data_IF_537525859996
#
_entry.id   IF_537525859996
#
_cell.length_a   1.000
_cell.length_b   1.000
_cell.length_c   1.000
_cell.angle_alpha   90.00
_cell.angle_beta   90.00
_cell.angle_gamma   90.00
#
_symmetry.space_group_name_H-M   'P 1'
#
loop_
_entity.id
_entity.type
_entity.pdbx_description
1 polymer ?
#
# COMPACT_ATOMS: atom_id res chain seq x y z
N UNK A 1 -22.52 -6.50 34.76
CA UNK A 1 -22.43 -7.26 33.35
C UNK A 1 -20.68 -7.74 33.26
N UNK A 2 -20.04 -8.53 33.20
CA UNK A 2 -18.94 -8.74 32.86
C UNK A 2 -18.51 -8.97 31.55
N UNK A 3 -17.54 -8.26 30.70
CA UNK A 3 -17.14 -8.24 29.30
C UNK A 3 -16.16 -9.65 29.30
N UNK A 4 -15.91 -10.28 28.41
CA UNK A 4 -15.07 -11.41 28.43
C UNK A 4 -13.85 -10.75 28.12
N UNK A 5 -12.05 -11.19 27.91
CA UNK A 5 -11.36 -10.42 27.31
C UNK A 5 -11.61 -10.42 25.71
N UNK A 6 -12.18 -11.63 24.93
CA UNK A 6 -12.36 -11.35 23.33
C UNK A 6 -12.95 -10.62 23.11
N UNK A 7 -14.51 -9.77 24.01
CA UNK A 7 -15.02 -8.83 23.87
C UNK A 7 -13.81 -7.60 23.70
N UNK A 8 -12.88 -7.47 24.60
CA UNK A 8 -12.11 -6.14 24.52
C UNK A 8 -11.20 -5.63 23.40
N UNK A 9 -10.34 -6.91 22.95
CA UNK A 9 -9.29 -7.38 21.93
C UNK A 9 -9.89 -6.43 20.61
N UNK A 10 -11.05 -5.83 20.37
CA UNK A 10 -11.06 -5.24 19.25
C UNK A 10 -10.36 -5.96 17.93
N UNK A 11 -10.69 -7.28 17.73
CA UNK A 11 -10.46 -8.24 16.42
C UNK A 11 -10.65 -7.40 15.50
N UNK A 12 -11.16 -7.08 15.03
CA UNK A 12 -11.80 -6.12 13.90
C UNK A 12 -11.68 -5.12 13.33
N UNK A 13 -10.75 -4.53 14.35
CA UNK A 13 -10.13 -3.26 14.27
C UNK A 13 -9.69 -2.50 12.83
N UNK A 14 -8.81 -3.96 11.84
CA UNK A 14 -8.45 -3.59 10.40
C UNK A 14 -9.71 -3.05 9.52
N UNK A 15 -10.85 -4.00 9.72
CA UNK A 15 -12.02 -3.83 8.69
C UNK A 15 -12.30 -2.39 8.61
N UNK A 16 -12.70 -2.37 9.99
CA UNK A 16 -13.37 -0.29 10.05
C UNK A 16 -12.17 -0.12 9.34
N UNK A 17 -10.83 0.04 9.90
CA UNK A 17 -10.21 1.22 8.96
C UNK A 17 -9.86 1.05 7.47
N UNK A 18 -9.97 -0.06 7.14
CA UNK A 18 -9.84 -0.47 5.68
C UNK A 18 -11.15 0.02 4.80
N UNK A 19 -12.19 -0.50 5.25
CA UNK A 19 -13.48 -0.11 4.80
C UNK A 19 -14.18 1.48 5.08
N UNK A 20 -13.87 2.04 4.48
CA UNK A 20 -14.24 3.55 4.52
C UNK A 20 -15.63 3.90 4.74
N UNK A 21 -16.51 3.47 4.15
CA UNK A 21 -18.14 3.87 4.73
C UNK A 21 -18.83 2.56 5.77
N UNK A 22 -18.68 3.47 6.35
CA UNK A 22 -19.58 2.79 8.01
C UNK A 22 -21.44 2.46 7.68
N UNK A 23 -22.04 1.94 8.54
CA UNK A 23 -23.42 0.95 8.35
C UNK A 23 -24.37 2.26 7.62
N UNK A 24 -24.21 3.34 8.60
CA UNK A 24 -25.54 4.07 7.85
C UNK A 24 -24.53 4.39 6.46
N UNK A 25 -23.81 5.21 6.72
CA UNK A 25 -23.43 5.39 4.73
C UNK A 25 -23.37 4.31 3.82
N UNK A 26 -23.33 3.56 4.06
CA UNK A 26 -23.43 1.80 3.31
C UNK A 26 -25.20 1.87 3.13
N UNK A 27 -26.27 2.19 4.43
CA UNK A 27 -27.87 2.25 4.08
C UNK A 27 -27.87 3.25 3.54
N UNK A 28 -27.22 4.55 3.32
CA UNK A 28 -27.84 5.73 2.44
C UNK A 28 -26.92 5.43 0.64
N UNK A 29 -26.40 4.99 0.83
CA UNK A 29 -25.48 4.46 -1.11
C UNK A 29 -27.00 3.72 -1.11
N UNK A 30 -27.24 2.03 -0.60
CA UNK A 30 -27.78 0.61 -0.88
C UNK A 30 -29.56 1.95 -1.57
N UNK A 31 -29.93 3.03 -0.56
CA UNK A 31 -31.32 3.47 -0.70
C UNK A 31 -31.01 4.26 -2.11
N UNK A 32 -29.86 5.29 -2.42
CA UNK A 32 -29.72 5.64 -3.47
C UNK A 32 -29.64 4.10 -5.00
N UNK A 33 -29.24 3.90 -4.79
CA UNK A 33 -28.93 2.50 -6.06
C UNK A 33 -30.39 1.63 -6.08
N UNK A 34 -31.43 1.59 -5.06
CA UNK A 34 -32.36 0.97 -4.88
C UNK A 34 -32.19 -0.71 -4.35
N UNK A 35 -31.54 -1.28 -3.59
CA UNK A 35 -31.15 -1.81 -3.06
C UNK A 35 -31.19 -2.31 -1.88
N UNK A 36 -31.95 -3.34 -1.55
CA UNK A 36 -32.43 -3.85 0.27
C UNK A 36 -30.87 -3.68 1.01
N UNK A 37 -30.28 -4.62 0.89
CA UNK A 37 -29.15 -5.02 1.19
C UNK A 37 -27.68 -5.12 -0.02
N UNK A 38 -26.75 -5.32 0.92
CA UNK A 38 -25.45 -5.24 0.45
C UNK A 38 -25.60 -7.06 -0.92
N UNK A 39 -25.96 -7.99 0.25
CA UNK A 39 -26.49 -9.10 -0.79
C UNK A 39 -26.79 -9.17 -2.20
N UNK A 40 -28.12 -8.39 -1.60
CA UNK A 40 -29.02 -8.38 -2.83
C UNK A 40 -28.80 -7.46 -3.87
N UNK A 41 -27.75 -6.39 -3.48
CA UNK A 41 -26.73 -5.75 -4.61
C UNK A 41 -25.78 -6.73 -5.87
N UNK A 42 -25.77 -7.68 -4.76
CA UNK A 42 -24.42 -8.60 -5.53
C UNK A 42 -25.00 -9.17 -6.51
N UNK A 43 -26.21 -10.01 -5.74
CA UNK A 43 -27.14 -10.80 -6.56
C UNK A 43 -27.56 -10.49 -7.96
N UNK A 44 -27.79 -9.03 -8.15
CA UNK A 44 -27.90 -7.95 -9.26
C UNK A 44 -26.90 -8.20 -10.59
N UNK A 45 -26.00 -7.37 -9.69
CA UNK A 45 -24.39 -7.78 -10.32
C UNK A 45 -23.46 -8.46 -11.02
N UNK A 46 -23.49 -9.58 -10.29
CA UNK A 46 -22.46 -10.60 -10.56
C UNK A 46 -23.77 -11.85 -10.92
N UNK A 47 -23.65 -12.42 -12.11
CA UNK A 47 -24.31 -13.83 -12.53
C UNK A 47 -24.03 -15.25 -11.48
N UNK A 48 -25.26 -15.57 -11.28
CA UNK A 48 -24.98 -17.11 -10.40
C UNK A 48 -24.01 -18.03 -10.68
N UNK A 49 -23.98 -18.22 -11.64
CA UNK A 49 -23.27 -19.51 -12.59
C UNK A 49 -21.80 -18.93 -12.31
N UNK A 50 -21.24 -17.68 -12.03
CA UNK A 50 -19.94 -17.65 -11.91
C UNK A 50 -19.91 -17.29 -10.25
N UNK A 51 -20.33 -16.68 -9.85
CA UNK A 51 -20.43 -16.71 -8.10
C UNK A 51 -20.24 -18.10 -7.58
N UNK A 52 -19.02 -17.86 -6.60
CA UNK A 52 -18.32 -18.57 -5.78
C UNK A 52 -19.58 -19.29 -4.28
N UNK A 53 -19.87 -20.62 -4.56
CA UNK A 53 -20.76 -21.18 -3.72
C UNK A 53 -20.55 -20.78 -1.48
N UNK A 54 -19.45 -20.78 -1.97
CA UNK A 54 -18.32 -20.43 -0.27
C UNK A 54 -17.07 -19.63 -0.54
N UNK A 55 -16.85 -18.52 0.76
CA UNK A 55 -15.72 -18.02 0.82
C UNK A 55 -14.49 -18.87 0.24
N UNK A 56 -13.34 -18.32 -0.25
CA UNK A 56 -12.38 -18.89 -0.33
C UNK A 56 -11.45 -19.04 0.85
N UNK A 57 -10.50 -20.44 1.17
CA UNK A 57 -10.40 -20.73 2.33
C UNK A 57 -8.70 -20.57 2.88
N UNK A 58 -9.17 -18.75 3.10
CA UNK A 58 -7.57 -18.04 3.52
C UNK A 58 -7.71 -17.85 5.04
N UNK A 59 -7.87 -19.10 5.39
CA UNK A 59 -7.92 -19.52 6.95
C UNK A 59 -8.16 -17.32 7.79
N UNK A 60 -8.51 -17.90 9.31
CA UNK A 60 -8.79 -16.84 10.16
C UNK A 60 -8.38 -15.36 10.55
N UNK A 61 -8.95 -14.71 10.59
CA UNK A 61 -8.70 -12.98 10.40
C UNK A 61 -7.65 -13.06 11.73
N UNK A 62 -6.80 -11.86 11.61
CA UNK A 62 -5.37 -11.59 12.45
C UNK A 62 -5.70 -10.10 12.79
N UNK A 63 -5.23 -9.70 14.00
CA UNK A 63 -5.19 -8.26 14.55
C UNK A 63 -3.48 -8.09 13.61
N UNK A 64 -3.92 -6.59 13.01
CA UNK A 64 -2.45 -6.23 12.50
C UNK A 64 -1.21 -6.65 13.25
N UNK A 65 -1.05 -6.24 14.48
CA UNK A 65 -0.20 -6.81 15.60
C UNK A 65 0.05 -8.25 15.62
N UNK A 66 -0.99 -9.12 15.61
CA UNK A 66 -0.36 -10.28 15.03
C UNK A 66 0.56 -10.95 13.73
N UNK A 67 -0.61 -10.20 12.53
CA UNK A 67 0.20 -10.40 11.58
C UNK A 67 1.39 -10.13 11.42
N UNK A 68 2.07 -8.90 11.81
CA UNK A 68 2.98 -8.05 11.76
C UNK A 68 4.58 -8.85 12.43
N UNK A 69 4.16 -9.79 13.37
CA UNK A 69 4.70 -10.58 14.36
C UNK A 69 4.87 -12.10 13.78
N UNK A 70 3.90 -12.42 13.23
CA UNK A 70 4.32 -13.31 11.97
C UNK A 70 4.89 -13.13 11.16
N UNK A 71 4.62 -11.96 10.06
CA UNK A 71 5.55 -11.86 8.83
C UNK A 71 6.95 -11.52 9.26
N UNK A 72 7.37 -10.74 10.62
CA UNK A 72 8.87 -11.35 11.19
C UNK A 72 9.80 -12.31 11.55
N UNK A 73 8.61 -13.22 12.11
CA UNK A 73 9.14 -14.34 12.26
C UNK A 73 9.21 -15.59 10.98
N UNK A 74 8.02 -15.26 10.17
CA UNK A 74 9.20 -15.58 8.72
C UNK A 74 9.91 -14.91 8.18
N UNK A 75 10.39 -13.52 8.14
CA UNK A 75 11.33 -13.04 7.53
C UNK A 75 12.54 -13.36 8.38
N UNK A 76 12.68 -13.60 9.36
CA UNK A 76 13.97 -13.96 10.32
C UNK A 76 14.24 -15.11 10.05
N UNK A 77 13.50 -15.98 9.25
CA UNK A 77 13.85 -17.44 8.22
C UNK A 77 14.88 -17.06 7.29
N UNK A 78 15.12 -15.71 7.02
CA UNK A 78 15.99 -15.50 5.57
C UNK A 78 17.60 -15.41 6.24
N UNK A 79 18.67 -15.50 4.97
CA UNK A 79 19.76 -15.37 5.48
C UNK A 79 20.25 -14.82 4.57
N UNK A 80 21.03 -13.28 5.26
CA UNK A 80 21.68 -12.12 4.49
C UNK A 80 22.60 -12.40 4.24
N UNK A 81 23.52 -12.83 3.50
CA UNK A 81 24.81 -12.81 2.57
C UNK A 81 25.08 -11.34 2.25
N UNK A 82 27.07 -11.49 2.17
CA UNK A 82 27.27 -10.13 1.04
C UNK A 82 27.35 -10.90 -0.68
N UNK A 83 26.47 -11.04 -0.80
CA UNK A 83 26.29 -11.57 -2.27
C UNK A 83 26.62 -10.77 -3.40
N UNK A 84 27.80 -11.71 -4.43
CA UNK A 84 28.59 -10.90 -5.45
C UNK A 84 28.12 -11.86 -6.59
N UNK A 85 26.97 -12.40 -6.56
CA UNK A 85 26.35 -12.99 -7.89
C UNK A 85 26.33 -12.45 -8.97
N UNK A 86 26.02 -10.87 -9.20
CA UNK A 86 26.07 -10.30 -10.00
C UNK A 86 24.62 -10.13 -10.64
N UNK A 87 24.45 -10.89 -11.97
CA UNK A 87 23.78 -10.78 -13.11
C UNK A 87 22.16 -9.67 -12.95
N UNK A 88 22.69 -8.49 -12.83
CA UNK A 88 21.77 -7.16 -12.94
C UNK A 88 21.23 -6.96 -11.39
N UNK A 89 21.94 -7.70 -10.88
CA UNK A 89 21.53 -6.55 -9.39
C UNK A 89 23.02 -7.09 -8.24
N UNK A 90 23.26 -6.06 -8.01
CA UNK A 90 24.44 -5.13 -6.86
C UNK A 90 23.39 -4.51 -5.45
N UNK A 91 24.22 -4.86 -4.07
CA UNK A 91 23.95 -4.09 -3.12
C UNK A 91 24.33 -3.19 -3.41
N UNK A 92 23.51 -2.12 -2.81
CA UNK A 92 23.68 -0.72 -2.81
C UNK A 92 22.96 0.06 -1.21
N UNK A 93 24.05 1.08 -0.38
CA UNK A 93 23.55 1.76 0.45
C UNK A 93 22.28 2.78 -0.07
N UNK A 94 21.24 2.60 0.57
CA UNK A 94 20.41 3.56 0.31
C UNK A 94 20.48 4.81 1.18
N UNK A 95 20.37 6.02 0.80
CA UNK A 95 20.49 6.91 1.57
C UNK A 95 19.55 7.45 2.53
N UNK A 96 19.78 7.42 4.16
CA UNK A 96 18.42 7.21 5.17
C UNK A 96 17.40 8.16 4.55
N UNK A 97 17.81 9.69 3.79
CA UNK A 97 16.97 10.47 3.74
C UNK A 97 15.86 10.40 2.58
N UNK A 98 16.44 9.33 1.30
CA UNK A 98 15.81 8.55 0.57
C UNK A 98 14.52 7.08 0.95
N UNK A 99 15.11 7.08 1.82
CA UNK A 99 14.24 6.10 2.12
C UNK A 99 13.18 6.70 3.32
N UNK A 100 13.29 7.20 4.21
CA UNK A 100 12.12 7.63 4.86
C UNK A 100 11.13 8.69 4.44
N UNK A 101 12.11 9.50 3.15
CA UNK A 101 10.74 10.34 3.33
C UNK A 101 10.31 10.08 1.76
N UNK A 102 10.85 9.30 1.46
CA UNK A 102 10.27 8.74 0.11
C UNK A 102 9.42 6.97 -0.53
N UNK A 103 10.06 6.41 0.10
CA UNK A 103 10.01 4.72 0.53
C UNK A 103 8.94 4.70 1.19
N UNK A 104 9.04 5.07 2.73
CA UNK A 104 8.27 4.82 3.69
C UNK A 104 7.05 5.86 3.64
N UNK A 105 7.05 6.94 2.51
CA UNK A 105 5.84 8.35 2.45
C UNK A 105 5.18 7.57 1.90
N UNK A 106 3.29 7.54 2.32
CA UNK A 106 2.09 7.49 1.39
C UNK A 106 2.23 8.61 0.25
N UNK A 107 2.52 9.47 0.45
CA UNK A 107 2.44 10.22 -0.43
C UNK A 107 3.17 10.46 -1.78
N UNK A 108 4.06 9.78 -1.78
CA UNK A 108 5.07 9.15 -2.65
C UNK A 108 4.44 8.01 -3.28
N UNK A 109 4.22 6.87 -3.17
CA UNK A 109 3.64 5.64 -3.45
C UNK A 109 2.34 5.42 -3.75
N UNK A 110 1.27 6.13 -3.12
CA UNK A 110 -0.27 5.76 -2.98
C UNK A 110 -0.91 6.92 -4.60
N UNK A 111 -0.18 7.29 -5.03
CA UNK A 111 -0.75 8.16 -6.35
C UNK A 111 -0.06 7.31 -7.62
N UNK A 112 -0.95 6.90 -8.45
CA UNK A 112 -0.82 6.11 -9.46
C UNK A 112 -0.32 6.69 -10.68
N UNK A 113 -0.35 6.40 -12.11
CA UNK A 113 -0.04 6.97 -13.47
C UNK A 113 -0.64 8.15 -13.10
N UNK A 114 -0.26 9.64 -13.45
CA UNK A 114 -0.70 10.60 -13.53
C UNK A 114 -0.72 11.19 -15.02
N UNK A 115 -2.32 10.53 -15.38
CA UNK A 115 -3.10 10.98 -16.51
C UNK A 115 -3.51 12.61 -16.66
N UNK A 116 -3.59 12.66 -15.03
CA UNK A 116 -4.47 14.51 -14.80
C UNK A 116 -3.68 15.29 -14.34
N UNK A 117 -3.35 16.63 -15.86
CA UNK A 117 -2.57 17.64 -15.82
C UNK A 117 -2.46 18.48 -14.88
N UNK A 118 -3.45 18.55 -13.85
CA UNK A 118 -3.57 19.54 -12.90
C UNK A 118 -3.13 18.71 -11.63
N UNK A 119 -2.52 17.64 -11.48
CA UNK A 119 -2.17 17.60 -10.02
C UNK A 119 -0.46 17.38 -9.96
N UNK A 120 0.53 18.04 -8.74
CA UNK A 120 1.93 19.07 -8.78
C UNK A 120 2.76 17.84 -9.44
N UNK A 121 3.20 19.08 -10.33
CA UNK A 121 4.37 18.61 -11.33
C UNK A 121 6.04 18.32 -10.27
N UNK A 122 5.60 17.60 -9.19
CA UNK A 122 6.30 17.70 -8.36
C UNK A 122 7.20 16.30 -8.24
N UNK A 123 6.56 15.52 -9.08
CA UNK A 123 7.74 13.91 -9.32
C UNK A 123 7.85 14.14 -11.17
N UNK A 124 7.44 15.41 -11.97
CA UNK A 124 7.82 15.48 -13.06
C UNK A 124 8.81 16.31 -13.11
N UNK A 125 8.60 17.28 -12.80
CA UNK A 125 9.87 18.61 -12.67
C UNK A 125 11.05 18.13 -11.85
N UNK A 126 11.30 16.84 -11.03
CA UNK A 126 11.94 16.35 -10.47
C UNK A 126 13.22 15.35 -11.58
N UNK A 127 12.66 15.15 -12.26
CA UNK A 127 13.15 14.31 -13.23
C UNK A 127 14.18 14.60 -14.51
N UNK A 128 13.72 15.88 -14.11
CA UNK A 128 14.55 16.69 -15.93
C UNK A 128 16.05 17.24 -15.13
N UNK A 129 17.12 16.56 -15.98
CA UNK A 129 18.70 16.34 -16.04
C UNK A 129 18.51 17.47 -16.42
N UNK A 130 19.26 18.22 -15.64
CA UNK A 130 20.18 19.64 -16.02
C UNK A 130 21.46 19.08 -16.38
N UNK A 131 21.63 18.53 -17.42
CA UNK A 131 23.38 18.63 -17.88
C UNK A 131 24.06 19.85 -18.31
N UNK A 132 24.51 20.42 -17.09
CA UNK A 132 25.45 21.32 -17.44
C UNK A 132 26.89 20.62 -17.15
N UNK A 133 27.27 20.29 -18.56
CA UNK A 133 28.79 20.32 -18.94
C UNK A 133 29.92 20.97 -18.33
N UNK A 134 30.46 21.20 -17.03
CA UNK A 134 31.99 21.74 -16.81
C UNK A 134 32.74 21.20 -17.60
N UNK A 135 33.55 22.33 -18.07
CA UNK A 135 34.77 22.10 -19.33
C UNK A 135 35.58 21.24 -18.29
N UNK A 136 35.90 20.01 -18.68
CA UNK A 136 37.07 19.24 -18.28
C UNK A 136 37.42 18.53 -16.67
N UNK A 137 35.72 17.91 -16.66
CA UNK A 137 35.65 16.80 -15.25
C UNK A 137 34.42 15.65 -16.34
N UNK A 138 35.12 14.72 -15.89
CA UNK A 138 34.52 12.86 -16.47
C UNK A 138 33.92 12.70 -15.30
N UNK A 139 33.22 13.37 -14.58
CA UNK A 139 32.59 12.94 -13.31
C UNK A 139 30.83 13.47 -13.93
N UNK A 140 30.13 12.69 -13.95
CA UNK A 140 28.82 12.86 -14.26
C UNK A 140 28.32 13.04 -12.58
N UNK A 141 28.05 14.30 -12.15
CA UNK A 141 27.45 14.34 -10.48
C UNK A 141 25.79 14.57 -10.69
N UNK A 142 25.42 13.76 -10.06
CA UNK A 142 23.74 13.62 -9.42
C UNK A 142 23.75 14.35 -8.89
N UNK A 143 23.07 15.66 -8.87
CA UNK A 143 22.65 16.34 -8.27
C UNK A 143 21.46 16.32 -7.41
N UNK A 144 21.17 15.12 -6.87
CA UNK A 144 19.75 16.03 -6.12
C UNK A 144 19.21 16.67 -5.39
N UNK A 145 18.34 18.09 -5.81
CA UNK A 145 17.51 19.23 -4.72
C UNK A 145 16.27 18.29 -4.04
N UNK A 146 16.71 18.07 -2.80
CA UNK A 146 15.78 18.24 -1.72
C UNK A 146 15.14 19.66 -1.94
N UNK A 147 14.01 20.11 -2.53
CA UNK A 147 13.41 20.98 -2.01
C UNK A 147 12.69 20.80 -0.11
N UNK A 148 13.69 21.58 0.85
CA UNK A 148 12.89 21.42 2.19
C UNK A 148 11.60 22.00 2.00
#
# INVERSE_FOLDING_TARGET
MTQTLSQLENRDAFIERHIGPDAQQQQEMLKTVGADSLNALIGQIVPQDIQLATPPQVGDATTEFAALAELKAIAGRNKRFKSYIGMGYTAVQLPPVIQRNMLENPGWYTAYTLTSRKYPRAVWSRCSTSSRSTPGSDRVGYRFRFAA
#
